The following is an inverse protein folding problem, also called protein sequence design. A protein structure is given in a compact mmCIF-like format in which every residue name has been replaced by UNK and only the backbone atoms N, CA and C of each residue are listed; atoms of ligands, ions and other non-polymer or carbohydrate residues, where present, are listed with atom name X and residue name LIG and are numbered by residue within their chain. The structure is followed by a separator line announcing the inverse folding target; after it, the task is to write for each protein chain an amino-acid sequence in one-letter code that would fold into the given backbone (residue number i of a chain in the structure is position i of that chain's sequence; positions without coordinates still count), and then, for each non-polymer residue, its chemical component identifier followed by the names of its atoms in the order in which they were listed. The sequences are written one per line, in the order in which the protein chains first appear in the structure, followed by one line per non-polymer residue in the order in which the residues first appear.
data_IF_209052689394
#
_entry.id   IF_209052689394
#
_cell.length_a   1.000
_cell.length_b   1.000
_cell.length_c   1.000
_cell.angle_alpha   90.00
_cell.angle_beta   90.00
_cell.angle_gamma   90.00
#
_symmetry.space_group_name_H-M   'P 1'
#
loop_
_entity.id
_entity.type
_entity.pdbx_description
1 polymer ?
#
# COMPACT_ATOMS: atom_id res chain seq x y z
N UNK A 1 -25.95 -19.54 -6.01
CA UNK A 1 -25.47 -19.81 -7.48
C UNK A 1 -23.99 -18.61 -7.41
N UNK A 2 -23.09 -18.92 -8.33
CA UNK A 2 -21.92 -18.32 -8.97
C UNK A 2 -21.05 -18.08 -7.86
N UNK A 3 -20.23 -18.88 -7.47
CA UNK A 3 -19.30 -19.14 -6.18
C UNK A 3 -17.68 -19.50 -7.66
N UNK A 4 -17.86 -18.78 -9.06
CA UNK A 4 -17.71 -19.78 -10.10
C UNK A 4 -16.78 -18.58 -10.97
N UNK A 5 -14.90 -18.92 -10.53
CA UNK A 5 -13.65 -17.89 -10.95
C UNK A 5 -13.84 -16.88 -10.44
N UNK A 6 -13.14 -16.41 -9.26
CA UNK A 6 -12.21 -15.54 -8.92
C UNK A 6 -10.76 -16.07 -9.35
N UNK A 7 -10.26 -16.06 -10.39
CA UNK A 7 -8.73 -16.32 -10.52
C UNK A 7 -8.14 -14.87 -9.81
N UNK A 8 -7.91 -15.12 -9.05
CA UNK A 8 -6.92 -14.63 -8.22
C UNK A 8 -5.17 -13.86 -9.42
N UNK A 9 -5.21 -12.70 -9.60
CA UNK A 9 -4.37 -12.03 -9.76
C UNK A 9 -3.37 -12.04 -8.46
N UNK A 10 -2.19 -13.13 -8.92
CA UNK A 10 -1.05 -13.70 -7.79
C UNK A 10 -0.35 -12.23 -7.29
N UNK A 11 -0.10 -11.73 -8.55
CA UNK A 11 0.74 -9.78 -8.81
C UNK A 11 0.06 -8.89 -7.54
N UNK A 12 -1.30 -9.33 -7.46
CA UNK A 12 -2.21 -8.25 -6.61
C UNK A 12 -2.44 -9.09 -5.18
N UNK A 13 -2.38 -10.23 -5.08
CA UNK A 13 -2.67 -10.62 -3.27
C UNK A 13 -1.09 -10.69 -3.10
N UNK A 14 -0.40 -10.73 -3.80
CA UNK A 14 1.11 -10.51 -3.16
C UNK A 14 1.50 -8.76 -2.64
N UNK A 15 1.31 -7.86 -3.56
CA UNK A 15 0.95 -6.35 -3.14
C UNK A 15 0.48 -6.36 -1.81
N UNK A 16 -1.23 -6.98 -1.96
CA UNK A 16 -2.12 -6.68 -0.96
C UNK A 16 -1.24 -7.10 0.68
N UNK A 17 -0.91 -8.22 0.73
CA UNK A 17 -0.26 -8.70 1.75
C UNK A 17 0.64 -8.01 2.62
N UNK A 18 1.25 -7.30 1.42
CA UNK A 18 2.32 -6.45 2.00
C UNK A 18 1.77 -5.28 2.74
N UNK A 19 0.84 -4.61 1.59
CA UNK A 19 -0.11 -3.47 2.23
C UNK A 19 -0.88 -4.06 3.60
N UNK A 20 -1.24 -5.12 3.74
CA UNK A 20 -1.48 -5.89 4.91
C UNK A 20 -0.79 -5.41 6.13
N UNK A 21 0.53 -5.72 5.97
CA UNK A 21 1.47 -5.63 6.52
C UNK A 21 2.04 -4.83 7.44
N UNK A 22 2.20 -3.97 6.64
CA UNK A 22 2.04 -2.30 6.61
C UNK A 22 1.10 -1.34 6.99
N UNK A 23 0.11 -1.82 7.78
CA UNK A 23 -1.14 -1.40 7.92
C UNK A 23 -2.08 -0.58 7.27
N UNK A 24 -1.91 -0.54 5.80
CA UNK A 24 -2.61 -0.23 4.50
C UNK A 24 -3.91 -0.20 4.24
N UNK A 25 -3.67 -1.88 4.34
CA UNK A 25 -4.84 -2.85 3.71
C UNK A 25 -5.43 -3.83 4.50
N UNK A 26 -6.78 -4.10 4.88
CA UNK A 26 -7.56 -4.56 6.10
C UNK A 26 -7.42 -6.11 5.32
N UNK A 27 -7.30 -7.14 5.84
CA UNK A 27 -7.50 -8.65 5.02
C UNK A 27 -8.60 -8.90 4.30
N UNK A 28 -8.66 -9.46 3.14
CA UNK A 28 -10.15 -9.50 2.77
C UNK A 28 -10.99 -10.97 3.39
N UNK A 29 -10.20 -11.89 4.33
CA UNK A 29 -11.25 -12.56 4.91
C UNK A 29 -11.61 -11.65 6.79
N UNK A 30 -11.86 -10.72 6.98
CA UNK A 30 -12.13 -9.94 7.91
C UNK A 30 -13.01 -8.97 7.88
N UNK A 31 -14.48 -9.64 7.71
CA UNK A 31 -15.56 -8.77 7.17
C UNK A 31 -16.32 -8.63 8.67
N UNK A 32 -16.28 -9.33 9.93
CA UNK A 32 -16.86 -8.85 11.23
C UNK A 32 -16.34 -7.47 11.87
N UNK A 33 -17.04 -6.92 12.51
CA UNK A 33 -17.04 -5.75 12.58
C UNK A 33 -16.25 -5.26 14.05
N UNK A 34 -16.06 -5.82 14.85
CA UNK A 34 -14.80 -6.07 15.98
C UNK A 34 -13.12 -6.42 14.65
N UNK A 35 -12.92 -7.38 13.91
CA UNK A 35 -11.73 -7.16 13.70
C UNK A 35 -11.66 -6.24 12.62
N UNK A 36 -12.62 -5.29 12.04
CA UNK A 36 -12.31 -3.84 11.58
C UNK A 36 -11.86 -2.83 12.79
N UNK A 37 -12.22 -3.07 13.77
CA UNK A 37 -12.27 -1.66 14.58
C UNK A 37 -10.78 -2.22 15.35
N UNK A 38 -10.39 -3.58 15.52
CA UNK A 38 -8.54 -3.73 15.60
C UNK A 38 -8.22 -3.33 14.60
N UNK A 39 -8.36 -3.39 12.97
CA UNK A 39 -7.48 -3.05 12.40
C UNK A 39 -7.36 -1.34 12.33
N UNK A 40 -8.22 -0.51 12.27
CA UNK A 40 -8.24 0.89 12.85
C UNK A 40 -7.68 1.32 13.54
N UNK A 41 -7.79 0.62 14.62
CA UNK A 41 -6.72 1.52 15.93
C UNK A 41 -4.92 0.95 15.76
N UNK A 42 -5.40 -0.20 14.86
CA UNK A 42 -3.84 -0.89 14.46
C UNK A 42 -2.87 0.40 13.65
N UNK A 43 -4.10 1.02 12.36
CA UNK A 43 -3.94 1.99 11.88
C UNK A 43 -3.25 3.05 11.96
N UNK A 44 -4.37 3.60 13.30
CA UNK A 44 -4.02 4.80 13.85
C UNK A 44 -2.67 4.65 14.70
N UNK A 45 -2.69 3.18 15.67
CA UNK A 45 -1.23 3.38 16.05
C UNK A 45 0.16 3.70 14.95
N UNK A 46 0.25 3.25 14.09
CA UNK A 46 1.07 3.01 12.82
C UNK A 46 1.61 4.19 12.53
N UNK A 47 -0.13 5.36 12.34
CA UNK A 47 0.17 6.46 11.92
C UNK A 47 0.98 7.72 12.80
N UNK A 48 0.52 7.05 14.06
CA UNK A 48 0.96 7.74 15.34
C UNK A 48 2.71 7.57 15.65
N UNK A 49 3.06 6.30 15.37
CA UNK A 49 4.86 6.03 15.07
C UNK A 49 5.32 6.48 14.20
N UNK A 50 4.57 6.89 12.77
CA UNK A 50 5.77 7.32 12.15
C UNK A 50 5.38 8.94 12.05
N UNK A 51 4.63 8.89 12.45
CA UNK A 51 4.81 11.13 13.14
C UNK A 51 5.56 11.06 13.94
N UNK A 52 5.36 10.38 14.84
CA UNK A 52 6.36 10.56 16.30
C UNK A 52 7.91 10.35 15.82
N UNK A 53 8.01 9.33 14.93
CA UNK A 53 9.29 9.03 14.33
C UNK A 53 10.32 10.26 13.54
N UNK A 54 8.98 11.15 12.61
CA UNK A 54 9.41 11.87 11.31
C UNK A 54 9.87 13.20 13.10
N UNK A 55 9.02 13.09 13.54
CA UNK A 55 9.31 14.61 15.04
C UNK A 55 10.51 14.28 15.02
N UNK A 56 10.60 12.99 15.59
CA UNK A 56 12.33 12.86 16.03
C UNK A 56 13.31 13.28 15.45
N UNK A 57 13.44 12.71 13.85
CA UNK A 57 14.48 12.67 12.86
C UNK A 57 14.63 14.51 12.90
N UNK A 58 13.48 14.91 12.41
CA UNK A 58 13.50 16.34 12.56
C UNK A 58 13.77 16.93 13.23
N UNK A 59 13.85 16.66 14.83
CA UNK A 59 14.54 17.29 16.30
C UNK A 59 16.23 16.62 16.06
N UNK A 60 16.58 15.86 15.68
CA UNK A 60 17.91 15.35 15.52
C UNK A 60 18.59 15.95 14.56
N UNK A 61 18.02 15.71 13.05
CA UNK A 61 18.64 17.18 11.79
C UNK A 61 18.89 18.40 12.97
N UNK A 62 17.81 19.24 13.27
CA UNK A 62 17.89 20.48 14.05
C UNK A 62 19.18 20.44 15.03
N UNK A 63 19.14 19.70 15.41
CA UNK A 63 20.35 19.41 16.78
C UNK A 63 21.81 19.58 16.15
N UNK A 64 21.97 18.65 14.78
CA UNK A 64 23.08 18.74 13.83
C UNK A 64 23.83 19.62 13.40
N UNK A 65 23.33 20.56 13.34
CA UNK A 65 23.62 21.72 13.10
C UNK A 65 25.17 21.86 12.12
N UNK A 66 25.58 21.44 13.08
CA UNK A 66 27.66 22.06 12.85
C UNK A 66 28.22 21.60 11.43
N UNK A 67 27.24 20.75 10.70
CA UNK A 67 27.98 20.92 9.16
C UNK A 67 26.68 20.61 8.39
N UNK A 68 26.53 21.85 7.46
CA UNK A 68 25.15 22.52 6.50
C UNK A 68 25.31 21.10 5.32
N UNK A 69 26.65 20.57 5.15
CA UNK A 69 26.58 19.41 3.86
C UNK A 69 26.00 18.05 4.14
N UNK A 70 26.34 17.79 5.73
CA UNK A 70 25.85 16.42 6.31
C UNK A 70 24.34 16.36 6.97
N UNK A 71 24.05 17.99 7.46
CA UNK A 71 22.46 18.39 7.42
C UNK A 71 21.42 17.82 6.18
N UNK A 72 21.90 18.47 4.67
CA UNK A 72 21.23 18.36 3.63
C UNK A 72 20.76 16.94 3.45
N UNK A 73 21.99 16.01 3.52
CA UNK A 73 21.96 14.90 2.91
C UNK A 73 20.89 13.92 4.14
N UNK A 74 21.17 14.06 5.09
CA UNK A 74 20.52 13.53 6.10
C UNK A 74 19.02 14.16 5.85
N UNK A 75 18.42 15.29 5.56
CA UNK A 75 17.25 15.72 5.22
C UNK A 75 16.67 15.56 4.50
N UNK A 76 17.25 14.83 3.16
CA UNK A 76 17.22 14.76 2.01
C UNK A 76 16.18 13.37 2.21
N UNK A 77 17.04 12.45 2.74
CA UNK A 77 16.85 11.21 3.08
C UNK A 77 15.20 10.73 4.19
N UNK A 78 15.24 11.84 5.41
CA UNK A 78 14.35 11.83 6.17
C UNK A 78 13.24 12.74 5.02
N UNK A 79 13.17 13.40 4.27
CA UNK A 79 12.20 13.91 2.98
C UNK A 79 11.93 12.73 2.56
N UNK A 80 12.53 12.42 1.66
CA UNK A 80 12.12 10.67 1.02
C UNK A 80 11.31 9.59 1.46
N UNK A 81 12.06 9.22 2.95
CA UNK A 81 10.91 8.83 3.78
C UNK A 81 9.70 9.29 4.11
N UNK A 82 9.48 10.25 4.55
CA UNK A 82 8.40 11.08 4.18
C UNK A 82 6.97 11.14 3.36
N UNK A 83 7.91 11.48 2.24
CA UNK A 83 7.27 11.20 0.54
C UNK A 83 6.50 9.87 0.77
N UNK A 84 7.56 8.43 1.20
CA UNK A 84 7.20 7.34 0.62
C UNK A 84 5.54 7.15 1.76
N UNK A 85 5.91 7.26 3.10
CA UNK A 85 4.72 7.65 4.47
C UNK A 85 3.49 8.31 3.28
N UNK A 86 3.77 9.44 2.92
CA UNK A 86 2.50 10.34 2.35
C UNK A 86 1.89 9.19 1.01
N UNK A 87 2.59 9.40 0.81
CA UNK A 87 2.21 7.70 -0.72
C UNK A 87 1.56 7.06 0.14
N UNK A 88 1.93 6.15 0.73
CA UNK A 88 1.43 5.19 1.71
C UNK A 88 0.00 5.64 2.12
N UNK A 89 -0.30 6.90 2.61
CA UNK A 89 -0.92 7.23 3.26
C UNK A 89 -2.18 7.68 2.21
N UNK A 90 -1.93 8.14 1.06
CA UNK A 90 -2.67 8.55 0.30
C UNK A 90 -3.14 7.13 -0.52
N UNK A 91 -2.70 5.89 -0.81
CA UNK A 91 -3.52 4.62 -1.36
C UNK A 91 -4.54 4.03 -0.11
N UNK A 92 -4.21 4.40 1.03
CA UNK A 92 -4.91 4.14 2.26
C UNK A 92 -6.19 4.76 2.39
N UNK A 93 -6.06 6.32 2.49
CA UNK A 93 -7.20 7.61 2.08
C UNK A 93 -8.27 6.86 0.54
N UNK A 94 -7.30 6.78 -0.24
CA UNK A 94 -7.99 6.26 -2.08
C UNK A 94 -8.55 4.70 -1.84
N UNK A 95 -8.21 3.87 -0.66
CA UNK A 95 -8.64 2.58 -0.92
C UNK A 95 -10.01 2.32 -1.13
N UNK A 96 -10.98 2.99 -1.10
CA UNK A 96 -12.09 2.49 -1.21
C UNK A 96 -12.57 2.42 -3.24
N UNK A 97 -11.21 3.45 -3.71
CA UNK A 97 -11.52 3.61 -5.29
C UNK A 97 -10.41 2.90 -5.87
N UNK A 98 -9.15 2.37 -4.98
CA UNK A 98 -8.86 1.42 -5.80
C UNK A 98 -9.43 -0.35 -5.90
N UNK A 99 -10.10 -0.39 -4.50
CA UNK A 99 -10.81 -1.78 -4.42
C UNK A 99 -11.86 -1.94 -5.44
N UNK A 100 -12.88 -0.15 -5.80
CA UNK A 100 -13.81 -0.33 -6.72
C UNK A 100 -12.91 -0.40 -8.31
N UNK A 101 -11.95 0.11 -8.64
CA UNK A 101 -11.12 0.09 -9.86
C UNK A 101 -10.83 -1.24 -9.91
N UNK A 102 -10.28 -1.99 -9.13
CA UNK A 102 -9.64 -3.73 -9.06
C UNK A 102 -11.27 -4.67 -9.57
N UNK A 103 -12.04 -4.06 -9.13
CA UNK A 103 -13.38 -4.51 -9.19
C UNK A 103 -14.10 -4.46 -10.74
N UNK A 104 -13.36 -3.57 -11.51
CA UNK A 104 -13.96 -3.07 -12.35
C UNK A 104 -12.72 -3.86 -13.91
N UNK A 105 -11.84 -4.05 -13.24
CA UNK A 105 -10.72 -4.42 -13.79
C UNK A 105 -11.17 -6.26 -13.92
N UNK A 106 -11.71 -7.00 -12.89
CA UNK A 106 -12.10 -7.55 -12.80
C UNK A 106 -13.50 -8.43 -13.44
N UNK A 107 -14.35 -7.61 -13.65
CA UNK A 107 -15.60 -7.58 -13.77
C UNK A 107 -15.45 -7.34 -16.17
N UNK A 108 -16.51 -7.76 -16.36
CA UNK A 108 -16.87 -7.04 -17.67
C UNK A 108 -16.96 -5.51 -17.82
N UNK A 109 -15.96 -4.71 -19.07
CA UNK A 109 -15.10 -4.92 -19.97
C UNK A 109 -13.99 -5.40 -19.82
N UNK A 110 -13.34 -5.38 -19.27
CA UNK A 110 -12.10 -5.15 -18.97
C UNK A 110 -11.22 -7.08 -18.35
N UNK A 111 -12.33 -8.00 -18.32
CA UNK A 111 -11.60 -9.56 -17.97
C UNK A 111 -11.33 -10.04 -19.69
N UNK A 112 -9.93 -10.64 -19.36
CA UNK A 112 -9.24 -10.84 -21.01
C UNK A 112 -10.63 -12.18 -21.64
N UNK A 113 -10.64 -11.44 -22.77
CA UNK A 113 -11.17 -12.24 -23.71
C UNK A 113 -10.75 -13.13 -24.65
N UNK A 114 -9.70 -12.28 -25.13
CA UNK A 114 -9.26 -12.64 -26.82
C UNK A 114 -7.62 -13.11 -26.09
N UNK A 115 -7.21 -13.89 -26.98
CA UNK A 115 -6.00 -14.57 -27.14
C UNK A 115 -4.44 -13.66 -26.11
N UNK A 116 -4.66 -12.77 -26.95
CA UNK A 116 -3.64 -11.86 -26.79
C UNK A 116 -3.43 -11.07 -25.68
N UNK A 117 -4.86 -11.07 -25.21
CA UNK A 117 -4.87 -10.55 -23.54
C UNK A 117 -4.61 -11.46 -22.72
N UNK A 118 -4.68 -12.71 -22.91
CA UNK A 118 -4.12 -13.87 -21.62
C UNK A 118 -2.50 -13.69 -21.90
N UNK A 119 -2.09 -13.88 -23.07
CA UNK A 119 -0.55 -13.72 -23.45
C UNK A 119 -0.20 -12.63 -23.01
N UNK A 120 -0.22 -11.48 -22.77
CA UNK A 120 -0.08 -10.12 -21.88
C UNK A 120 -0.31 -10.02 -20.37
N UNK A 121 -1.07 -11.31 -19.54
CA UNK A 121 -1.64 -11.18 -18.64
C UNK A 121 -1.08 -12.14 -18.20
N UNK A 122 -0.43 -13.33 -18.87
CA UNK A 122 1.01 -14.60 -18.55
C UNK A 122 2.07 -14.15 -18.29
N UNK A 123 2.23 -12.89 -19.30
CA UNK A 123 3.97 -11.69 -19.29
C UNK A 123 3.76 -11.58 -17.79
N UNK A 124 2.53 -10.72 -17.47
CA UNK A 124 2.52 -9.84 -16.45
C UNK A 124 3.01 -10.40 -14.83
N UNK A 125 2.33 -11.87 -15.21
CA UNK A 125 2.28 -12.75 -14.13
C UNK A 125 3.61 -12.85 -14.23
N UNK A 126 4.30 -13.62 -14.90
CA UNK A 126 6.07 -14.00 -14.83
C UNK A 126 7.25 -12.96 -14.34
N UNK A 127 6.71 -11.74 -14.33
CA UNK A 127 7.54 -10.54 -14.04
C UNK A 127 7.58 -10.72 -12.65
N UNK A 128 6.62 -11.06 -11.85
CA UNK A 128 6.14 -10.86 -10.46
C UNK A 128 6.64 -11.86 -9.63
N UNK A 129 7.13 -13.08 -10.39
CA UNK A 129 7.26 -14.58 -9.61
C UNK A 129 8.49 -14.38 -9.70
#
# INVERSE_FOLDING_TARGET
SNITNKKEMNVLTFTFKILTICGCWPPYSWTTRYKRIIYDVYTVLIVLLINTFTLSQLMDLILTVDNADDFSENFYVMLAMFVSCCKMFSLLRNRNNIAMLIDILMKKPCRPIEHDEIEIRQKFDKIVQ
#
